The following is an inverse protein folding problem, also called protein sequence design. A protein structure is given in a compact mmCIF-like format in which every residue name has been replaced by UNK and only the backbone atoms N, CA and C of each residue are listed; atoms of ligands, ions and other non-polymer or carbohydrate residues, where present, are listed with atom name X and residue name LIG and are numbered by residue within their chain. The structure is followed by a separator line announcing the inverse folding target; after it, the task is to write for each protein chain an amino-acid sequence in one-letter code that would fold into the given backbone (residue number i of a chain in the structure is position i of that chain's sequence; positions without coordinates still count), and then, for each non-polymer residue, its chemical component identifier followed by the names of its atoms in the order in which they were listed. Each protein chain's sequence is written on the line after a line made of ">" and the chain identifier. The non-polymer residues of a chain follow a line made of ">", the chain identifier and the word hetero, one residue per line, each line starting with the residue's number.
data_IF_189081623898
#
_entry.id   IF_189081623898
#
_cell.length_a   1.000
_cell.length_b   1.000
_cell.length_c   1.000
_cell.angle_alpha   90.00
_cell.angle_beta   90.00
_cell.angle_gamma   90.00
#
_symmetry.space_group_name_H-M   'P 1'
#
loop_
_entity.id
_entity.type
_entity.pdbx_description
1 polymer ?
#
# COMPACT_ATOMS: atom_id res chain seq x y z
N UNK A 1 -6.97 -10.00 1.46
CA UNK A 1 -6.31 -9.75 2.65
C UNK A 1 -7.22 -9.56 4.52
N UNK A 2 -7.04 -9.74 4.99
CA UNK A 2 -8.59 -9.41 6.38
C UNK A 2 -8.01 -7.92 6.52
N UNK A 3 -9.31 -7.08 6.99
CA UNK A 3 -9.46 -5.61 6.90
C UNK A 3 -8.51 -5.16 8.24
N UNK A 4 -8.31 -5.93 8.85
CA UNK A 4 -7.77 -5.11 10.55
C UNK A 4 -6.48 -5.59 10.29
N UNK A 5 -6.07 -6.55 9.35
CA UNK A 5 -4.11 -6.76 9.11
C UNK A 5 -4.41 -5.64 7.76
N UNK A 6 -5.05 -5.34 6.91
CA UNK A 6 -4.59 -4.46 6.07
C UNK A 6 -4.62 -3.28 6.47
N UNK A 7 -5.45 -2.36 7.47
CA UNK A 7 -5.32 -1.38 7.76
C UNK A 7 -4.32 -1.16 8.56
N UNK A 8 -3.67 -2.43 9.45
CA UNK A 8 -2.44 -2.37 10.02
C UNK A 8 -1.04 -1.99 9.59
N UNK A 9 -1.30 -2.85 8.60
CA UNK A 9 -0.25 -3.03 7.60
C UNK A 9 0.13 -1.24 7.02
N UNK A 10 -1.05 -1.03 6.46
CA UNK A 10 -1.01 0.41 5.40
C UNK A 10 -0.59 1.19 6.64
N UNK A 11 -0.88 1.61 7.71
CA UNK A 11 -0.60 2.80 8.86
C UNK A 11 0.74 2.65 9.02
N UNK A 12 1.08 1.04 9.78
CA UNK A 12 2.91 0.76 10.08
C UNK A 12 3.56 0.84 8.67
N UNK A 13 3.39 1.00 7.07
CA UNK A 13 4.47 1.19 6.75
C UNK A 13 4.17 2.72 6.02
N UNK A 14 3.10 3.31 6.12
CA UNK A 14 3.06 4.77 5.71
C UNK A 14 3.29 5.59 6.74
N UNK A 15 3.63 4.86 7.92
CA UNK A 15 3.80 6.30 8.93
C UNK A 15 5.38 5.96 9.87
N UNK A 16 6.31 5.01 8.90
CA UNK A 16 7.34 4.96 8.92
C UNK A 16 8.36 5.66 8.67
N UNK A 17 9.35 6.57 9.69
CA UNK A 17 10.30 7.21 10.17
C UNK A 17 11.57 6.86 10.10
N UNK A 18 12.65 7.33 8.82
CA UNK A 18 12.33 7.80 7.60
C UNK A 18 11.11 6.81 6.25
N UNK A 19 10.56 7.62 5.91
CA UNK A 19 9.39 6.81 4.87
C UNK A 19 10.39 5.61 3.72
N UNK A 20 9.57 4.92 4.01
CA UNK A 20 10.29 4.02 2.92
C UNK A 20 9.65 3.26 1.79
N UNK A 21 9.74 3.21 0.82
CA UNK A 21 8.57 2.68 -0.68
C UNK A 21 8.03 1.39 -0.12
N UNK A 22 7.14 1.01 -0.37
CA UNK A 22 6.62 -0.12 -0.24
C UNK A 22 5.40 -0.62 -1.37
N UNK A 23 5.10 -1.72 -1.37
CA UNK A 23 4.24 -1.87 -2.46
C UNK A 23 3.01 -3.33 -1.96
N UNK A 24 2.14 -3.01 -2.36
CA UNK A 24 0.90 -3.38 -2.10
C UNK A 24 0.40 -4.58 -3.38
N UNK A 25 0.52 -5.76 -3.32
CA UNK A 25 0.41 -6.56 -4.01
C UNK A 25 -1.38 -7.15 -4.63
N UNK A 26 -1.91 -6.81 -4.99
CA UNK A 26 -2.97 -7.61 -5.40
C UNK A 26 -3.39 -8.96 -5.75
N UNK A 27 -4.69 -9.22 -5.72
CA UNK A 27 -4.92 -10.60 -5.71
C UNK A 27 -5.10 -11.37 -7.12
N UNK A 28 -4.76 -10.27 -8.18
CA UNK A 28 -4.77 -10.36 -9.31
C UNK A 28 -3.49 -9.77 -10.44
N UNK A 29 -2.36 -10.08 -9.64
CA UNK A 29 -1.25 -10.20 -9.83
C UNK A 29 -0.86 -8.53 -10.26
N UNK A 30 -1.25 -7.82 -9.94
CA UNK A 30 -1.03 -6.37 -10.10
C UNK A 30 -0.39 -5.75 -8.90
N UNK A 31 0.71 -5.09 -9.24
CA UNK A 31 1.76 -4.03 -7.97
C UNK A 31 1.27 -2.58 -7.84
N UNK A 32 0.67 -2.24 -7.08
CA UNK A 32 1.03 -0.43 -6.62
C UNK A 32 2.35 -0.24 -5.94
N UNK A 33 3.22 0.43 -6.36
CA UNK A 33 4.41 1.03 -5.78
C UNK A 33 4.03 2.26 -5.16
N UNK A 34 4.32 2.19 -3.95
CA UNK A 34 4.30 3.31 -2.90
C UNK A 34 5.11 3.71 -2.70
N UNK A 35 5.39 4.97 -3.39
CA UNK A 35 6.78 6.26 -3.39
C UNK A 35 7.05 7.05 -2.52
N UNK A 36 6.05 7.64 -1.69
CA UNK A 36 5.38 8.24 -0.70
C UNK A 36 4.37 8.52 0.11
N UNK A 37 4.29 9.05 1.11
CA UNK A 37 3.23 8.56 1.93
C UNK A 37 2.19 9.25 1.33
N UNK A 38 1.67 10.60 1.03
CA UNK A 38 0.25 11.10 0.11
C UNK A 38 0.25 10.51 -0.66
N UNK A 39 1.26 9.35 -1.68
CA UNK A 39 0.39 8.50 -2.61
C UNK A 39 -0.73 7.66 -2.27
N UNK A 40 -1.02 7.49 -1.04
CA UNK A 40 -2.22 6.63 -0.47
C UNK A 40 -2.99 7.40 0.51
N UNK A 41 -4.27 7.26 0.72
CA UNK A 41 -5.51 7.25 1.90
C UNK A 41 -6.19 6.05 1.92
N UNK A 42 -6.31 5.56 3.08
CA UNK A 42 -7.35 4.54 3.85
C UNK A 42 -7.71 4.80 4.69
N UNK A 43 -8.74 4.42 4.40
CA UNK A 43 -10.05 4.58 5.55
C UNK A 43 -10.72 3.53 5.79
N UNK A 44 -10.91 2.58 6.79
CA UNK A 44 -12.31 1.63 6.89
C UNK A 44 -11.69 0.11 5.89
N UNK A 45 -10.93 0.04 5.70
CA UNK A 45 -10.13 -0.58 4.69
C UNK A 45 -10.21 -0.73 3.19
N UNK A 46 -10.76 0.47 3.08
CA UNK A 46 -10.97 1.17 1.60
C UNK A 46 -9.85 1.89 1.40
N UNK A 47 -8.86 2.20 -0.04
CA UNK A 47 -7.96 2.65 -0.63
C UNK A 47 -8.20 3.29 -1.57
N UNK A 48 -7.04 4.84 -1.69
CA UNK A 48 -7.35 5.70 -2.44
C UNK A 48 -5.72 5.87 -2.97
N UNK A 49 -5.06 5.22 -4.10
CA UNK A 49 -3.74 5.27 -4.80
C UNK A 49 -3.45 6.07 -5.62
N UNK A 50 -2.67 7.19 -5.71
CA UNK A 50 -2.16 8.30 -7.11
C UNK A 50 -1.09 7.49 -7.59
N UNK A 51 -1.70 6.80 -8.97
CA UNK A 51 -0.53 6.47 -9.74
C UNK A 51 0.13 7.50 -10.85
N UNK A 52 1.29 7.17 -11.01
CA UNK A 52 2.13 8.32 -11.85
C UNK A 52 1.07 9.05 -12.88
N UNK A 53 1.73 9.82 -12.81
CA UNK A 53 0.10 10.68 -13.75
C UNK A 53 -0.99 11.18 -13.18
N UNK A 54 -0.99 11.09 -11.69
CA UNK A 54 -2.01 11.34 -11.18
C UNK A 54 -3.50 10.46 -11.34
N UNK A 55 -3.45 9.32 -11.80
CA UNK A 55 -4.16 8.77 -11.96
C UNK A 55 -4.99 7.94 -10.84
N UNK A 56 -5.95 8.21 -9.72
CA UNK A 56 -6.73 7.65 -9.11
C UNK A 56 -6.85 5.61 -9.68
N UNK A 57 -6.69 5.06 -8.12
CA UNK A 57 -6.85 4.05 -8.56
C UNK A 57 -7.32 3.25 -7.01
N UNK A 58 -8.60 2.81 -6.84
CA UNK A 58 -9.53 2.54 -5.77
C UNK A 58 -9.77 1.31 -5.67
N UNK A 59 -9.67 0.86 -4.34
CA UNK A 59 -9.20 -0.75 -3.98
C UNK A 59 -9.83 -0.63 -2.62
N UNK A 60 -10.07 -2.19 -2.15
CA UNK A 60 -10.43 -2.45 -0.83
C UNK A 60 -9.45 -3.39 -0.49
N UNK A 61 -10.00 -3.79 0.95
CA UNK A 61 -8.90 -4.94 1.27
C UNK A 61 -9.08 -6.20 0.67
N UNK A 62 -10.15 -6.73 0.29
CA UNK A 62 -10.61 -7.77 -0.31
C UNK A 62 -9.54 -8.09 -1.53
N UNK A 63 -9.63 -6.73 -2.53
CA UNK A 63 -8.00 -7.04 -3.37
C UNK A 63 -6.99 -7.06 -3.34
N UNK A 64 -6.21 -7.39 -2.27
CA UNK A 64 -4.92 -7.37 -1.62
C UNK A 64 -4.79 -8.67 -1.31
N UNK A 65 -3.51 -9.03 -1.89
CA UNK A 65 -2.81 -10.18 -1.55
C UNK A 65 -1.90 -9.91 -0.33
N UNK A 66 -1.22 -8.76 -0.80
CA UNK A 66 -0.07 -9.08 0.17
C UNK A 66 0.55 -7.09 -0.02
N UNK A 67 0.88 -6.58 1.72
CA UNK A 67 1.79 -5.41 1.80
C UNK A 67 2.74 -6.03 1.96
N UNK A 68 3.91 -5.50 1.13
CA UNK A 68 5.91 -5.59 1.48
C UNK A 68 6.18 -4.14 1.39
N UNK A 69 6.96 -4.42 2.52
CA UNK A 69 8.15 -3.38 2.28
C UNK A 69 9.38 -3.25 1.76
N UNK A 70 9.93 -2.88 0.83
CA UNK A 70 11.45 -2.95 0.23
C UNK A 70 12.58 -3.37 1.02
N UNK A 71 12.37 -5.44 0.78
CA UNK A 71 13.36 -5.92 1.64
C UNK A 71 14.43 -5.68 0.85
N UNK A 72 14.73 -5.07 0.03
CA UNK A 72 16.13 -5.19 -1.07
C UNK A 72 17.22 -4.79 -0.20
N UNK A 73 16.99 -3.33 0.20
CA UNK A 73 17.84 -2.61 1.30
C UNK A 73 18.24 -3.39 2.59
N UNK A 74 17.92 -4.36 2.91
CA UNK A 74 18.25 -5.14 4.06
C UNK A 74 19.76 -5.86 4.24
N UNK A 75 20.34 -5.68 3.64
CA UNK A 75 21.58 -6.46 3.38
C UNK A 75 22.36 -5.45 2.99
#
# INVERSE_FOLDING_TARGET
>A
MDRDTFDSAIRTFKHRTPFQPFTIAMVNGVRLEVDYPDALAVRDGAALYFAPGGIPVLFDYEGVSQVAGDLAERH
#
